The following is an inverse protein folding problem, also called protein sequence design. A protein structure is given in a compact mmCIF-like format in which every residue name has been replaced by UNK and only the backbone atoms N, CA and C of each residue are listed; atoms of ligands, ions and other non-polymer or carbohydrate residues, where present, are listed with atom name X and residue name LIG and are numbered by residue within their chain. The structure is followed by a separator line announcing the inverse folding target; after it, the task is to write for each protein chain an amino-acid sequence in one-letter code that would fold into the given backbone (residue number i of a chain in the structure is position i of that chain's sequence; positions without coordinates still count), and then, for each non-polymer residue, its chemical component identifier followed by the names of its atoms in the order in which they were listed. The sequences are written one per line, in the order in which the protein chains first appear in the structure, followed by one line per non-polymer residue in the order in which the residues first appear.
data_IF_071840747560
#
_entry.id   IF_071840747560
#
_cell.length_a   1.000
_cell.length_b   1.000
_cell.length_c   1.000
_cell.angle_alpha   90.00
_cell.angle_beta   90.00
_cell.angle_gamma   90.00
#
_symmetry.space_group_name_H-M   'P 1'
#
loop_
_entity.id
_entity.type
_entity.pdbx_description
1 polymer ?
#
# COMPACT_ATOMS: atom_id res chain seq x y z
N UNK A 1 8.30 24.52 -0.58
CA UNK A 1 7.99 23.60 -0.12
C UNK A 1 6.69 23.51 0.75
N UNK A 2 5.78 22.98 1.26
CA UNK A 2 5.13 22.60 2.24
C UNK A 2 5.75 22.64 3.81
N UNK A 3 5.41 23.26 4.39
CA UNK A 3 5.58 23.74 6.12
C UNK A 3 5.36 22.90 6.88
N UNK A 4 5.98 21.92 7.59
CA UNK A 4 5.88 20.36 8.35
C UNK A 4 5.35 21.12 9.86
N UNK A 5 4.22 20.23 10.06
CA UNK A 5 4.10 20.98 11.37
C UNK A 5 5.23 19.75 12.10
N UNK A 6 5.48 20.49 13.44
CA UNK A 6 6.43 20.06 14.32
C UNK A 6 5.08 18.82 15.52
N UNK A 7 4.62 18.07 15.15
CA UNK A 7 3.51 17.39 15.68
C UNK A 7 4.27 16.04 15.17
N UNK A 8 3.81 15.12 16.57
CA UNK A 8 4.12 13.55 16.43
C UNK A 8 3.59 12.72 16.30
N UNK A 9 2.68 13.65 15.40
CA UNK A 9 1.40 12.35 14.52
C UNK A 9 0.87 13.72 12.90
N UNK A 10 0.04 13.23 12.51
CA UNK A 10 -0.51 13.67 11.43
C UNK A 10 -2.19 13.70 11.21
N UNK A 11 -2.99 14.57 11.46
CA UNK A 11 -4.49 13.90 11.52
C UNK A 11 -5.46 14.31 10.49
N UNK A 12 -4.34 14.26 8.88
CA UNK A 12 -5.28 14.53 7.70
C UNK A 12 -4.68 12.61 7.09
N UNK A 13 -5.88 11.66 6.75
CA UNK A 13 -5.27 10.37 6.04
C UNK A 13 -4.49 10.65 4.85
N UNK A 14 -3.38 10.06 4.42
CA UNK A 14 -2.83 9.75 3.21
C UNK A 14 -3.48 9.38 2.36
N UNK A 15 -3.09 9.60 0.82
CA UNK A 15 -4.17 9.39 -0.10
C UNK A 15 -3.80 7.72 -0.57
N UNK A 16 -2.30 7.48 0.15
CA UNK A 16 -2.02 6.17 -0.32
C UNK A 16 -0.85 5.67 0.63
N UNK A 17 -1.08 4.19 1.04
CA UNK A 17 -0.35 3.74 1.92
C UNK A 17 -0.10 2.39 1.39
N UNK A 18 1.57 2.51 1.81
CA UNK A 18 2.30 0.86 1.50
C UNK A 18 3.00 0.60 2.78
N UNK A 19 1.68 -0.96 2.98
CA UNK A 19 2.48 -1.84 4.06
C UNK A 19 3.86 -3.26 3.26
N UNK A 20 4.42 -3.02 4.30
CA UNK A 20 5.45 -4.32 3.93
C UNK A 20 5.33 -5.58 5.17
N UNK A 21 4.22 -6.58 4.20
CA UNK A 21 3.84 -7.55 5.46
C UNK A 21 5.23 -8.35 6.16
N UNK A 22 4.81 -8.83 7.21
CA UNK A 22 5.80 -9.53 7.66
C UNK A 22 4.86 -10.74 8.25
N UNK A 23 6.07 -12.43 8.53
CA UNK A 23 4.82 -13.24 9.27
C UNK A 23 4.15 -13.13 10.11
N UNK A 24 4.39 -11.45 11.05
CA UNK A 24 3.98 -11.28 12.81
C UNK A 24 3.38 -10.79 12.19
N UNK A 25 2.69 -9.67 11.40
CA UNK A 25 1.94 -8.98 11.25
C UNK A 25 0.74 -8.90 10.02
N UNK A 26 0.61 -9.48 9.51
CA UNK A 26 0.13 -10.44 8.11
C UNK A 26 -1.31 -10.39 7.93
N UNK A 27 -1.89 -10.71 9.96
CA UNK A 27 -3.19 -10.77 9.76
C UNK A 27 -3.72 -8.83 10.51
N UNK A 28 -2.56 -8.52 11.33
CA UNK A 28 -3.05 -7.13 11.40
C UNK A 28 -3.42 -6.37 10.23
N UNK A 29 -2.04 -6.27 9.46
CA UNK A 29 -2.32 -5.27 8.37
C UNK A 29 -3.64 -5.98 7.21
N UNK A 30 -3.81 -6.73 7.28
CA UNK A 30 -5.13 -7.16 6.45
C UNK A 30 -6.35 -7.35 7.06
N UNK A 31 -6.50 -7.38 8.26
CA UNK A 31 -7.78 -7.97 8.98
C UNK A 31 -7.98 -6.42 9.78
N UNK A 32 -7.09 -5.71 10.20
CA UNK A 32 -7.83 -4.74 11.39
C UNK A 32 -6.75 -2.96 10.21
N UNK A 33 -5.93 -2.97 9.86
CA UNK A 33 -5.52 -2.34 9.02
C UNK A 33 -6.03 -1.24 7.67
N UNK A 34 -6.83 -2.57 7.30
CA UNK A 34 -7.45 -2.05 5.94
C UNK A 34 -8.41 -1.32 6.41
N UNK A 35 -9.85 -2.31 7.25
CA UNK A 35 -10.83 -1.96 7.27
C UNK A 35 -11.09 -0.17 8.27
N UNK A 36 -9.76 -0.12 8.35
CA UNK A 36 -9.72 1.45 9.04
C UNK A 36 -9.19 2.36 8.00
N UNK A 37 -8.29 2.34 7.45
CA UNK A 37 -8.21 2.94 6.09
C UNK A 37 -8.91 3.17 4.87
N UNK A 38 -9.86 2.20 4.99
CA UNK A 38 -10.86 2.68 4.30
C UNK A 38 -12.00 3.16 4.69
N UNK A 39 -12.14 3.00 6.48
CA UNK A 39 -13.36 4.22 6.64
C UNK A 39 -12.56 5.98 7.03
N UNK A 40 -11.23 5.43 7.09
CA UNK A 40 -10.56 6.74 7.40
C UNK A 40 -10.50 7.39 5.74
N UNK A 41 -10.86 6.49 4.67
CA UNK A 41 -10.49 7.49 3.10
C UNK A 41 -9.19 7.32 2.52
N UNK A 42 -8.44 6.46 2.92
CA UNK A 42 -6.98 6.15 2.01
C UNK A 42 -7.65 5.64 0.65
N UNK A 43 -6.67 6.41 -0.36
CA UNK A 43 -7.28 5.98 -1.67
C UNK A 43 -7.21 4.88 -2.28
N UNK A 44 -5.83 4.57 -1.53
CA UNK A 44 -4.73 3.57 -2.53
C UNK A 44 -4.29 3.02 -1.15
N UNK A 45 -4.17 1.23 -1.70
CA UNK A 45 -3.39 0.69 -0.53
C UNK A 45 -2.43 -0.08 -1.56
N UNK A 46 -1.40 -0.56 -0.77
CA UNK A 46 -0.32 -0.98 -1.70
C UNK A 46 0.23 -2.40 -0.28
N UNK A 47 0.36 -3.77 -0.77
CA UNK A 47 0.86 -4.64 0.35
C UNK A 47 1.50 -5.19 -0.32
N UNK A 48 3.00 -5.31 0.06
CA UNK A 48 4.23 -5.89 -0.37
C UNK A 48 4.45 -7.49 0.39
N UNK A 49 5.01 -8.21 0.29
CA UNK A 49 4.98 -9.38 0.27
C UNK A 49 6.73 -9.84 0.20
N UNK A 50 7.42 -9.93 1.48
CA UNK A 50 8.83 -10.38 0.72
C UNK A 50 9.04 -11.73 0.79
N UNK A 51 8.18 -12.29 1.76
CA UNK A 51 8.32 -13.65 1.95
C UNK A 51 7.51 -14.63 0.46
N UNK A 52 6.80 -13.66 0.47
CA UNK A 52 6.14 -14.77 -1.24
C UNK A 52 6.38 -13.72 -2.53
N UNK A 53 6.79 -12.88 -2.31
CA UNK A 53 7.62 -11.72 -3.61
C UNK A 53 6.72 -11.37 -4.29
N UNK A 54 5.34 -10.62 -3.73
CA UNK A 54 4.17 -10.46 -4.43
C UNK A 54 4.16 -8.82 -3.95
N UNK A 55 3.55 -7.96 -5.43
CA UNK A 55 2.48 -6.89 -4.54
C UNK A 55 1.73 -6.74 -4.76
N UNK A 56 0.46 -6.62 -3.90
CA UNK A 56 -0.79 -6.47 -4.07
C UNK A 56 -1.43 -5.25 -4.20
N UNK A 57 -1.99 -4.65 -5.12
CA UNK A 57 -2.61 -3.39 -5.16
C UNK A 57 -4.05 -3.19 -4.89
N UNK A 58 -4.47 -2.21 -4.35
CA UNK A 58 -5.64 -1.69 -4.22
C UNK A 58 -5.87 -0.29 -4.03
N UNK A 59 -7.49 -0.20 -4.53
CA UNK A 59 -8.08 1.50 -4.36
C UNK A 59 -9.74 1.12 -4.13
N UNK A 60 -9.70 1.93 -2.95
CA UNK A 60 -10.63 2.79 -2.32
C UNK A 60 -12.10 2.82 -3.17
N UNK A 61 -13.35 1.91 -3.28
CA UNK A 61 -14.48 1.93 -3.89
C UNK A 61 -15.35 1.70 -3.14
N UNK A 62 -15.85 2.82 -2.98
CA UNK A 62 -17.25 3.04 -2.32
C UNK A 62 -17.58 2.06 -0.58
N UNK A 63 -16.25 2.85 -0.16
CA UNK A 63 -15.91 2.43 1.08
C UNK A 63 -15.39 0.77 1.28
N UNK A 64 -14.62 0.24 -0.09
CA UNK A 64 -14.10 -1.19 0.78
C UNK A 64 -13.04 -0.72 -0.35
N UNK A 65 -12.17 -1.49 -0.31
CA UNK A 65 -10.97 -2.24 -0.96
C UNK A 65 -11.43 -3.28 -2.30
N UNK A 66 -10.70 -2.48 -3.75
CA UNK A 66 -10.95 -3.80 -4.79
C UNK A 66 -9.49 -3.71 -4.97
N UNK A 67 -9.40 -5.02 -5.49
CA UNK A 67 -7.45 -5.62 -5.76
C UNK A 67 -8.09 -4.93 -6.99
N UNK A 68 -6.92 -3.91 -7.47
CA UNK A 68 -6.64 -3.70 -9.13
C UNK A 68 -5.36 -5.23 -9.64
N UNK A 69 -4.75 -5.45 -9.15
CA UNK A 69 -3.34 -5.91 -9.47
C UNK A 69 -3.26 -7.08 -8.27
N UNK A 70 -2.28 -8.15 -8.93
CA UNK A 70 -1.47 -8.70 -8.01
C UNK A 70 -0.10 -9.15 -9.03
N UNK A 71 1.14 -8.93 -8.55
CA UNK A 71 1.89 -8.97 -9.39
C UNK A 71 2.97 -10.04 -8.81
N UNK A 72 4.09 -10.65 -8.94
CA UNK A 72 4.79 -11.62 -8.39
C UNK A 72 6.24 -11.52 -8.67
N UNK A 73 7.49 -11.65 -8.40
CA UNK A 73 8.36 -11.58 -8.64
C UNK A 73 9.03 -10.27 -9.10
N UNK A 74 10.24 -10.56 -10.43
CA UNK A 74 10.75 -9.31 -10.68
C UNK A 74 10.14 -8.65 -11.78
N UNK A 75 8.54 -7.96 -11.65
CA UNK A 75 8.04 -8.12 -12.88
C UNK A 75 8.58 -6.00 -12.62
N UNK A 76 8.35 -5.47 -13.75
CA UNK A 76 8.30 -3.96 -13.83
C UNK A 76 7.09 -3.56 -13.97
N UNK A 77 6.72 -2.91 -12.83
CA UNK A 77 4.97 -2.45 -12.33
C UNK A 77 4.84 -0.87 -12.56
N UNK A 78 4.16 -0.40 -13.37
CA UNK A 78 3.57 0.90 -13.22
C UNK A 78 1.89 1.13 -13.02
N UNK A 79 1.64 1.68 -11.61
CA UNK A 79 0.31 1.41 -11.02
C UNK A 79 -0.42 2.21 -9.98
N UNK A 80 -1.59 2.16 -10.27
CA UNK A 80 -1.96 3.78 -9.52
C UNK A 80 -1.77 3.66 -7.97
N UNK A 81 -1.23 4.55 -7.37
CA UNK A 81 -1.29 6.35 -8.22
C UNK A 81 0.01 6.53 -8.78
N UNK A 82 0.72 5.89 -9.25
CA UNK A 82 2.47 6.07 -9.23
C UNK A 82 2.05 5.29 -11.06
N UNK A 83 1.40 5.50 -11.79
CA UNK A 83 1.45 4.76 -13.28
C UNK A 83 2.85 5.76 -14.20
N UNK A 84 3.23 6.81 -13.58
CA UNK A 84 4.31 7.79 -14.59
C UNK A 84 5.76 6.93 -13.89
N UNK A 85 5.73 5.95 -13.40
CA UNK A 85 7.17 5.71 -12.40
C UNK A 85 6.82 4.11 -12.54
N UNK A 86 7.90 3.87 -13.26
CA UNK A 86 8.28 1.82 -13.12
C UNK A 86 8.73 1.39 -12.18
N UNK A 87 8.38 0.95 -11.38
CA UNK A 87 8.89 0.13 -9.84
C UNK A 87 9.53 -1.17 -10.74
N UNK A 88 10.73 -1.89 -10.69
CA UNK A 88 11.56 -2.72 -10.74
C UNK A 88 11.09 -3.69 -9.00
N UNK A 89 10.32 -4.97 -9.42
CA UNK A 89 9.95 -5.12 -8.38
C UNK A 89 11.07 -6.39 -7.48
N UNK A 90 12.07 -6.45 -8.43
CA UNK A 90 13.25 -7.32 -8.30
C UNK A 90 13.98 -6.65 -7.39
N UNK A 91 13.71 -4.96 -7.05
CA UNK A 91 14.83 -4.46 -6.15
C UNK A 91 14.78 -4.54 -4.86
N UNK A 92 13.28 -5.18 -4.64
CA UNK A 92 12.38 -5.21 -3.20
C UNK A 92 12.89 -6.83 -2.56
N UNK A 93 13.09 -7.59 -2.94
CA UNK A 93 13.56 -9.06 -2.55
C UNK A 93 14.50 -9.49 -1.99
N UNK A 94 15.78 -8.36 -2.24
CA UNK A 94 16.96 -8.25 -2.04
C UNK A 94 17.49 -8.36 -0.36
#
# INVERSE_FOLDING_TARGET
MPVYPRTAAFTLPPDWVCEVLSSSTQVLDREVKLPVYAQEGVGHVWLVNPDSRTLEIYRLDEGRYVQLALHRDGALVQAEPFEALGLDLALLWT
#
